data_IF_529473145705
#
_entry.id   IF_529473145705
#
_cell.length_a   1.000
_cell.length_b   1.000
_cell.length_c   1.000
_cell.angle_alpha   90.00
_cell.angle_beta   90.00
_cell.angle_gamma   90.00
#
_symmetry.space_group_name_H-M   'P 1'
#
loop_
_entity.id
_entity.type
_entity.pdbx_description
1 polymer ?
#
# COMPACT_ATOMS: atom_id res chain seq x y z
N UNK A 1 6.06 3.28 12.03
CA UNK A 1 6.45 2.87 10.47
C UNK A 1 5.41 3.67 9.71
N UNK A 2 6.34 4.19 8.93
CA UNK A 2 5.38 5.47 7.70
C UNK A 2 4.47 5.18 6.66
N UNK A 3 3.57 5.68 6.37
CA UNK A 3 3.62 5.39 5.08
C UNK A 3 3.47 4.78 3.99
N UNK A 4 4.73 5.58 3.38
CA UNK A 4 5.77 5.29 2.73
C UNK A 4 6.71 4.04 2.69
N UNK A 5 6.98 3.36 4.08
CA UNK A 5 7.67 1.99 4.76
C UNK A 5 6.58 1.40 4.56
N UNK A 6 5.07 1.33 4.58
CA UNK A 6 4.23 0.43 5.08
C UNK A 6 3.95 -0.07 3.00
N UNK A 7 4.21 0.95 2.40
CA UNK A 7 3.92 0.63 1.03
C UNK A 7 4.73 0.03 0.45
N UNK A 8 5.93 0.31 0.86
CA UNK A 8 7.18 -0.78 0.45
C UNK A 8 7.10 -2.23 1.44
N UNK A 9 6.89 -2.05 2.38
CA UNK A 9 6.61 -3.45 3.13
C UNK A 9 5.58 -4.18 1.97
N UNK A 10 4.77 -4.06 1.77
CA UNK A 10 3.79 -4.52 1.32
C UNK A 10 4.34 -5.24 -0.52
N UNK A 11 5.09 -4.32 -1.09
CA UNK A 11 5.49 -4.32 -1.95
C UNK A 11 6.80 -5.68 -1.96
N UNK A 12 7.22 -5.24 -0.92
CA UNK A 12 7.84 -6.74 -0.34
C UNK A 12 7.11 -7.94 -0.08
N UNK A 13 5.65 -7.66 0.74
CA UNK A 13 5.06 -9.13 0.93
C UNK A 13 4.52 -9.75 -0.22
N UNK A 14 4.34 -8.51 -0.85
CA UNK A 14 4.02 -9.44 -2.40
C UNK A 14 4.87 -10.14 -3.21
N UNK A 15 6.05 -10.24 -2.87
CA UNK A 15 7.32 -10.68 -3.52
C UNK A 15 7.64 -9.96 -4.75
N UNK A 16 7.73 -8.16 -4.58
CA UNK A 16 8.44 -7.37 -5.83
C UNK A 16 7.14 -6.85 -6.64
N UNK A 17 7.76 -5.44 -7.11
CA UNK A 17 6.72 -4.59 -7.63
C UNK A 17 5.67 -5.39 -8.86
N UNK A 18 6.36 -6.35 -9.74
CA UNK A 18 5.79 -7.09 -10.56
C UNK A 18 4.32 -7.77 -10.24
N UNK A 19 4.46 -8.17 -8.72
CA UNK A 19 3.49 -9.43 -8.36
C UNK A 19 2.73 -8.16 -7.38
N UNK A 20 3.06 -7.37 -7.06
CA UNK A 20 2.45 -6.06 -6.07
C UNK A 20 1.45 -5.70 -7.57
N UNK A 21 1.71 -5.42 -8.67
CA UNK A 21 1.19 -4.63 -9.64
C UNK A 21 0.06 -5.55 -9.73
N UNK A 22 0.16 -7.06 -10.18
CA UNK A 22 -1.01 -7.81 -10.63
C UNK A 22 -1.71 -7.65 -9.12
N UNK A 23 -1.37 -8.14 -7.97
CA UNK A 23 -2.50 -7.46 -6.71
C UNK A 23 -3.89 -6.73 -6.77
N UNK A 24 -3.08 -5.20 -6.97
CA UNK A 24 -3.97 -4.48 -7.52
C UNK A 24 -4.75 -4.18 -8.70
N UNK A 25 -3.89 -4.52 -9.51
CA UNK A 25 -4.40 -4.51 -10.94
C UNK A 25 -3.66 -3.74 -11.87
N UNK A 26 -2.58 -2.92 -11.54
CA UNK A 26 -1.57 -1.93 -12.28
C UNK A 26 -0.19 -2.43 -12.56
N UNK A 27 0.04 -1.59 -13.81
CA UNK A 27 1.27 -2.28 -14.30
C UNK A 27 2.70 -2.09 -13.31
N UNK A 28 3.65 -3.19 -13.22
CA UNK A 28 4.98 -2.87 -12.78
C UNK A 28 5.32 -1.24 -12.30
N UNK A 29 5.23 -0.86 -13.85
CA UNK A 29 6.04 0.98 -14.00
C UNK A 29 5.23 2.18 -13.30
N UNK A 30 3.82 2.02 -13.34
CA UNK A 30 2.94 2.43 -12.68
C UNK A 30 3.42 2.56 -10.87
N UNK A 31 3.41 0.97 -10.60
CA UNK A 31 4.71 1.06 -9.13
C UNK A 31 5.82 1.35 -8.66
N UNK A 32 6.18 1.55 -9.51
CA UNK A 32 8.06 2.08 -9.88
C UNK A 32 7.31 3.57 -9.72
N UNK A 33 6.82 4.13 -10.85
CA UNK A 33 6.44 5.71 -10.70
C UNK A 33 6.04 6.53 -9.26
N UNK A 34 5.36 5.68 -8.60
CA UNK A 34 5.16 6.01 -7.28
C UNK A 34 6.18 6.01 -6.43
N UNK A 35 6.96 5.11 -6.08
CA UNK A 35 7.87 5.09 -5.45
C UNK A 35 9.28 6.01 -5.57
N UNK A 36 9.37 6.16 -7.46
CA UNK A 36 10.38 7.11 -7.81
C UNK A 36 9.74 8.43 -7.21
N UNK A 37 8.40 8.92 -7.45
CA UNK A 37 8.17 9.97 -6.41
C UNK A 37 7.94 9.83 -5.39
N UNK A 38 8.44 9.12 -4.28
CA UNK A 38 8.19 9.02 -3.05
C UNK A 38 6.82 8.96 -2.82
N UNK A 39 5.95 8.82 -3.16
CA UNK A 39 4.39 8.86 -2.91
C UNK A 39 3.98 7.79 -2.62
N UNK A 40 3.19 7.71 -1.51
CA UNK A 40 2.62 6.78 -0.64
C UNK A 40 1.11 6.13 -1.54
N UNK A 41 0.73 5.52 -1.65
CA UNK A 41 0.18 4.23 -1.52
C UNK A 41 -1.47 5.03 -2.86
N UNK A 42 -1.63 5.21 -3.72
CA UNK A 42 -3.49 5.93 -3.93
C UNK A 42 -4.34 5.09 -3.02
N UNK A 43 -5.55 6.08 -2.85
CA UNK A 43 -6.49 5.95 -2.11
C UNK A 43 -7.37 4.51 -3.01
N UNK A 44 -7.36 4.76 -4.42
CA UNK A 44 -8.47 3.28 -4.85
C UNK A 44 -7.29 2.27 -4.53
N UNK A 45 -6.22 1.82 -4.39
CA UNK A 45 -5.53 0.26 -4.38
C UNK A 45 -5.14 0.08 -3.16
N UNK A 46 -5.83 0.57 -1.95
CA UNK A 46 -5.01 0.36 -0.28
C UNK A 46 -6.47 -0.57 -0.31
N UNK A 47 -7.40 -1.10 -0.50
CA UNK A 47 -8.05 -2.13 -0.40
C UNK A 47 -7.48 -3.78 -1.12
N UNK A 48 -7.23 -3.05 -2.05
CA UNK A 48 -6.90 -4.47 -2.72
C UNK A 48 -5.29 -4.51 -2.76
N UNK A 49 -4.42 -3.82 -2.09
CA UNK A 49 -3.40 -3.87 -1.66
C UNK A 49 -3.48 -4.80 -0.22
N UNK A 50 -4.33 -4.22 1.07
CA UNK A 50 -5.00 -4.69 2.04
C UNK A 50 -4.89 -6.42 1.96
N UNK A 51 -5.90 -6.58 1.32
CA UNK A 51 -6.47 -7.83 0.81
C UNK A 51 -4.98 -8.80 0.39
N UNK A 52 -4.39 -8.20 -0.94
CA UNK A 52 -3.56 -8.99 -1.20
C UNK A 52 -1.89 -9.26 -0.20
N UNK A 53 -1.69 -8.30 0.70
CA UNK A 53 -0.22 -8.06 1.04
C UNK A 53 -0.53 -8.56 2.49
N UNK A 54 -1.49 -8.54 3.35
CA UNK A 54 -1.83 -8.43 4.75
C UNK A 54 -1.10 -6.71 5.31
N UNK A 55 -1.16 -6.27 4.75
CA UNK A 55 -0.70 -4.78 5.47
C UNK A 55 -1.93 -3.83 5.68
N UNK A 56 -2.40 -3.91 6.59
CA UNK A 56 -3.27 -2.62 6.96
C UNK A 56 -3.54 -1.75 6.29
N UNK A 57 -4.57 -1.10 6.10
CA UNK A 57 -5.02 0.55 5.25
C UNK A 57 -4.35 0.90 6.09
N UNK A 58 -4.69 1.07 7.55
CA UNK A 58 -4.10 2.04 8.60
C UNK A 58 -2.49 2.16 8.62
N UNK A 59 -1.98 1.51 8.04
CA UNK A 59 -0.83 2.24 7.75
C UNK A 59 -0.24 2.43 6.54
N UNK A 60 -0.89 2.23 5.27
CA UNK A 60 -0.59 2.57 4.16
C UNK A 60 -1.55 3.77 3.65
N UNK A 61 -2.66 4.23 4.66
CA UNK A 61 -3.06 5.82 4.58
C UNK A 61 -3.77 6.32 5.48
N UNK A 62 -2.97 6.25 6.13
CA UNK A 62 -3.98 6.89 7.91
C UNK A 62 -4.94 7.85 7.80
N UNK A 63 -4.42 8.56 7.17
CA UNK A 63 -4.78 10.23 6.55
C UNK A 63 -6.52 9.80 6.04
N UNK A 64 -6.69 8.68 5.23
CA UNK A 64 -7.81 7.61 4.82
C UNK A 64 -8.56 7.30 5.73
N UNK A 65 -7.93 6.52 6.23
CA UNK A 65 -8.18 5.40 7.24
C UNK A 65 -7.30 5.44 8.98
N UNK A 66 -8.02 6.80 9.51
CA UNK A 66 -7.43 6.41 11.00
C UNK A 66 -7.39 5.85 11.66
N UNK A 67 -6.91 5.08 12.54
CA UNK A 67 -6.88 4.05 13.61
C UNK A 67 -8.35 4.37 14.08
N UNK A 68 -8.91 3.73 14.50
CA UNK A 68 -9.96 3.95 15.69
C UNK A 68 -9.52 3.35 16.95
N UNK A 69 -9.75 4.72 17.31
CA UNK A 69 -8.95 5.18 18.70
C UNK A 69 -9.86 3.82 19.56
N UNK A 70 -10.02 3.02 19.96
CA UNK A 70 -10.52 2.20 20.41
C UNK A 70 -11.49 2.63 21.36
N UNK A 71 -13.02 2.50 21.15
CA UNK A 71 -13.95 3.01 21.83
C UNK A 71 -14.22 1.34 22.86
N UNK A 72 -13.42 1.86 23.86
CA UNK A 72 -14.52 1.33 25.31
C UNK A 72 -14.88 0.40 25.21
#
# INVERSE_FOLDING_TARGET
MSPYEAFQAAIVAANGQTAFGRIIGVSQQRVWNWLQAGKHLPADYVLAAEAGTGISRHLLRPDIYPIPAEAE
#
